data_IF_788201667064
#
_entry.id   IF_788201667064
#
_cell.length_a   1.000
_cell.length_b   1.000
_cell.length_c   1.000
_cell.angle_alpha   90.00
_cell.angle_beta   90.00
_cell.angle_gamma   90.00
#
_symmetry.space_group_name_H-M   'P 1'
#
loop_
_entity.id
_entity.type
_entity.pdbx_description
1 polymer ?
#
# COMPACT_ATOMS: atom_id res chain seq x y z
N UNK A 1 12.92 -2.90 -6.69
CA UNK A 1 12.18 -3.79 -6.88
C UNK A 1 12.99 -5.36 -7.39
N UNK A 2 14.26 -5.45 -8.15
CA UNK A 2 14.77 -6.78 -8.13
C UNK A 2 15.58 -7.03 -6.54
N UNK A 3 15.79 -6.62 -5.46
CA UNK A 3 16.51 -7.20 -4.58
C UNK A 3 15.47 -7.80 -3.59
N UNK A 4 14.00 -7.09 -3.17
CA UNK A 4 12.71 -7.80 -2.70
C UNK A 4 12.61 -9.06 -3.13
N UNK A 5 12.23 -8.86 -4.59
CA UNK A 5 11.98 -10.05 -5.29
C UNK A 5 13.05 -11.08 -5.23
N UNK A 6 14.65 -10.81 -5.68
CA UNK A 6 15.32 -11.99 -5.49
C UNK A 6 15.60 -12.75 -4.37
N UNK A 7 15.32 -11.65 -2.99
CA UNK A 7 15.22 -12.15 -2.11
C UNK A 7 13.45 -13.64 -1.36
N UNK A 8 12.98 -13.36 -1.64
CA UNK A 8 11.87 -13.90 -1.86
C UNK A 8 11.65 -14.91 -2.26
N UNK A 9 12.04 -15.09 -4.05
CA UNK A 9 12.36 -16.01 -5.07
C UNK A 9 13.72 -17.34 -3.75
N UNK A 10 14.46 -16.53 -3.37
CA UNK A 10 15.77 -17.72 -3.00
C UNK A 10 15.23 -18.43 -1.57
N UNK A 11 14.57 -17.16 -0.92
CA UNK A 11 13.51 -18.22 0.36
C UNK A 11 12.57 -19.12 0.43
N UNK A 12 11.90 -18.63 -1.09
CA UNK A 12 10.89 -19.75 -1.91
C UNK A 12 11.60 -21.25 -2.09
N UNK A 13 12.82 -20.93 -2.84
CA UNK A 13 13.77 -22.20 -3.71
C UNK A 13 14.39 -22.81 -2.42
N UNK A 14 14.99 -22.17 -1.06
CA UNK A 14 15.52 -23.07 -0.08
C UNK A 14 14.16 -23.47 0.92
N UNK A 15 12.90 -23.19 0.60
CA UNK A 15 11.87 -23.86 1.16
C UNK A 15 11.44 -25.25 0.39
N UNK A 16 11.57 -24.89 -0.72
CA UNK A 16 11.27 -26.10 -1.51
C UNK A 16 12.23 -27.11 -1.64
N UNK A 17 13.61 -26.48 -1.17
CA UNK A 17 14.79 -27.71 -1.14
C UNK A 17 14.64 -28.37 0.25
N UNK A 18 14.54 -27.09 0.98
CA UNK A 18 13.98 -28.30 2.39
C UNK A 18 13.02 -28.70 2.36
N UNK A 19 11.96 -29.16 1.83
CA UNK A 19 11.06 -30.01 1.77
C UNK A 19 11.53 -31.35 0.97
N UNK A 20 12.09 -31.23 0.10
CA UNK A 20 12.35 -32.44 -0.78
C UNK A 20 13.66 -33.57 0.49
N UNK A 21 14.64 -31.91 0.47
CA UNK A 21 15.22 -32.88 1.44
C UNK A 21 15.34 -33.87 2.62
N UNK A 22 14.10 -33.20 3.54
CA UNK A 22 13.15 -33.26 4.62
C UNK A 22 12.77 -34.88 4.29
N UNK A 23 11.76 -34.86 3.21
CA UNK A 23 10.94 -35.91 2.86
C UNK A 23 11.83 -36.93 2.52
N UNK A 24 13.12 -36.66 1.72
CA UNK A 24 14.21 -37.94 1.65
C UNK A 24 14.57 -38.56 2.71
N UNK A 25 15.48 -38.22 3.69
CA UNK A 25 16.02 -38.18 4.78
C UNK A 25 14.94 -39.31 5.65
N UNK A 26 13.69 -38.73 6.09
CA UNK A 26 12.27 -39.47 6.30
C UNK A 26 12.04 -40.64 5.46
N UNK A 27 12.13 -40.64 4.61
CA UNK A 27 11.98 -41.92 3.27
C UNK A 27 13.02 -43.17 3.76
N UNK A 28 14.51 -42.21 4.11
CA UNK A 28 15.93 -43.51 4.19
C UNK A 28 15.56 -44.17 5.57
N UNK A 29 14.97 -43.20 6.71
CA UNK A 29 15.27 -43.77 7.94
C UNK A 29 13.87 -44.36 8.40
N UNK A 30 12.71 -44.35 7.84
CA UNK A 30 11.63 -45.15 7.61
C UNK A 30 10.29 -44.98 6.87
N UNK A 31 10.35 -45.71 5.98
CA UNK A 31 9.34 -45.77 4.61
C UNK A 31 7.99 -45.68 4.86
N UNK A 32 7.65 -46.73 5.53
CA UNK A 32 6.43 -47.09 6.63
C UNK A 32 5.64 -45.82 7.09
N UNK A 33 6.31 -45.46 8.67
CA UNK A 33 6.14 -44.53 9.02
C UNK A 33 5.82 -43.33 7.73
N UNK A 34 6.60 -42.96 7.16
CA UNK A 34 6.93 -41.75 6.37
C UNK A 34 5.65 -41.46 5.52
N UNK A 35 5.18 -43.06 4.88
CA UNK A 35 3.78 -42.96 4.14
C UNK A 35 2.59 -42.92 4.95
N UNK A 36 2.88 -43.16 6.28
CA UNK A 36 1.85 -43.30 6.61
C UNK A 36 1.41 -41.76 7.53
N UNK A 37 2.62 -40.57 7.65
CA UNK A 37 2.02 -39.69 7.99
C UNK A 37 2.09 -38.55 6.70
N UNK A 38 2.40 -39.10 5.56
CA UNK A 38 1.91 -38.39 3.91
C UNK A 38 1.11 -38.32 3.91
N UNK A 39 -0.10 -39.53 4.44
CA UNK A 39 -1.32 -39.44 4.05
C UNK A 39 -1.82 -38.22 4.82
N UNK A 40 -1.36 -38.07 5.89
CA UNK A 40 -2.14 -36.56 6.57
C UNK A 40 -1.70 -35.61 6.34
N UNK A 41 -0.47 -35.31 5.00
CA UNK A 41 -0.28 -33.41 4.43
C UNK A 41 -1.52 -33.27 3.52
N UNK A 42 -1.94 -33.93 2.66
CA UNK A 42 -3.44 -33.36 1.87
C UNK A 42 -4.11 -32.72 2.86
N UNK A 43 -4.52 -33.43 3.49
CA UNK A 43 -5.35 -32.53 5.25
C UNK A 43 -5.32 -30.86 5.38
N UNK A 44 -3.66 -31.16 5.66
CA UNK A 44 -3.00 -30.26 6.49
C UNK A 44 -2.91 -29.17 4.92
N UNK A 45 -2.74 -29.35 3.86
CA UNK A 45 -2.68 -28.60 2.76
C UNK A 45 -3.98 -27.47 2.66
N UNK A 46 -5.26 -28.72 2.93
CA UNK A 46 -6.67 -28.13 2.85
C UNK A 46 -6.85 -27.12 3.99
N UNK A 47 -6.81 -27.84 4.64
CA UNK A 47 -7.09 -26.79 6.04
C UNK A 47 -6.33 -25.46 5.94
N UNK A 48 -4.96 -25.35 5.52
CA UNK A 48 -3.90 -24.04 5.12
C UNK A 48 -4.33 -23.68 4.56
N UNK A 49 -5.04 -23.52 3.15
CA UNK A 49 -5.71 -22.90 1.96
C UNK A 49 -6.65 -22.26 2.34
N UNK A 50 -7.75 -23.26 3.45
CA UNK A 50 -8.87 -22.63 3.50
C UNK A 50 -8.74 -21.56 4.91
N UNK A 51 -8.07 -21.96 5.61
CA UNK A 51 -7.70 -20.45 6.52
C UNK A 51 -7.01 -19.03 5.87
N UNK A 52 -5.97 -19.76 4.65
CA UNK A 52 -5.79 -18.43 3.73
C UNK A 52 -6.25 -17.56 3.47
N UNK A 53 -7.34 -18.39 2.68
CA UNK A 53 -8.40 -17.82 2.08
C UNK A 53 -9.06 -16.87 2.80
N UNK A 54 -9.54 -17.35 4.10
CA UNK A 54 -10.33 -16.46 5.30
C UNK A 54 -9.15 -14.99 5.70
N UNK A 55 -8.45 -15.72 6.18
CA UNK A 55 -7.35 -14.62 6.27
C UNK A 55 -7.01 -13.58 5.54
N UNK A 56 -7.08 -13.59 4.36
CA UNK A 56 -7.12 -12.70 3.01
C UNK A 56 -8.35 -12.26 3.22
N UNK A 57 -9.59 -12.80 2.70
CA UNK A 57 -10.92 -11.88 2.83
C UNK A 57 -10.82 -11.15 4.34
N UNK A 58 -10.56 -11.29 5.39
CA UNK A 58 -10.49 -10.57 6.52
C UNK A 58 -9.84 -9.17 6.16
N UNK A 59 -8.37 -9.63 5.70
CA UNK A 59 -7.26 -8.51 6.17
C UNK A 59 -7.90 -7.25 4.49
N UNK A 60 -8.37 -7.87 3.38
CA UNK A 60 -9.05 -6.50 2.81
C UNK A 60 -9.93 -6.27 3.28
N UNK A 61 -11.23 -6.41 3.91
CA UNK A 61 -11.88 -6.09 4.65
C UNK A 61 -11.24 -5.11 5.83
N UNK A 62 -10.62 -5.27 6.20
CA UNK A 62 -9.47 -4.44 7.07
C UNK A 62 -9.40 -3.37 6.54
N UNK A 63 -8.55 -3.43 5.54
CA UNK A 63 -7.63 -2.17 5.11
C UNK A 63 -8.43 -1.24 4.34
N UNK A 64 -9.94 -2.39 4.01
CA UNK A 64 -11.21 -1.36 3.37
C UNK A 64 -11.75 -0.30 4.37
N UNK A 65 -11.80 -0.89 5.71
CA UNK A 65 -12.13 -0.20 6.54
C UNK A 65 -10.94 1.09 6.76
N UNK A 66 -9.74 0.67 7.19
CA UNK A 66 -8.66 1.57 7.28
C UNK A 66 -8.81 2.53 6.41
N UNK A 67 -8.82 2.44 5.06
CA UNK A 67 -9.17 3.31 3.75
C UNK A 67 -9.97 4.22 4.13
N UNK A 68 -10.89 3.93 4.51
CA UNK A 68 -12.36 4.96 4.53
C UNK A 68 -12.28 5.79 5.91
N UNK A 69 -11.90 4.99 6.86
CA UNK A 69 -11.14 6.00 8.03
C UNK A 69 -10.38 7.13 7.86
N UNK A 70 -9.66 6.38 6.82
CA UNK A 70 -8.66 7.42 6.53
C UNK A 70 -8.88 8.92 5.66
N UNK A 71 -10.05 8.52 4.71
CA UNK A 71 -10.67 9.53 4.04
C UNK A 71 -11.61 10.40 5.11
N UNK A 72 -11.92 9.74 6.03
CA UNK A 72 -12.97 10.74 7.23
C UNK A 72 -12.05 11.49 7.55
N UNK A 73 -10.86 11.34 8.09
CA UNK A 73 -9.89 12.02 8.64
C UNK A 73 -8.92 13.04 7.89
N UNK A 74 -8.82 12.56 6.60
CA UNK A 74 -8.52 13.73 5.49
C UNK A 74 -9.72 14.82 5.24
N UNK A 75 -10.55 14.31 5.41
CA UNK A 75 -11.53 15.46 4.98
C UNK A 75 -11.54 16.20 6.17
N UNK A 76 -12.31 15.56 7.44
CA UNK A 76 -11.84 16.66 8.88
C UNK A 76 -10.78 17.62 8.75
N UNK A 77 -9.56 16.94 8.63
CA UNK A 77 -8.13 17.93 8.22
C UNK A 77 -8.21 19.08 7.73
N UNK A 78 -8.85 18.22 6.33
CA UNK A 78 -8.47 19.53 5.36
C UNK A 78 -9.97 20.58 5.12
N UNK A 79 -10.81 20.49 6.45
CA UNK A 79 -11.55 21.55 6.93
C UNK A 79 -11.84 22.09 8.01
N UNK A 80 -10.83 21.78 9.12
CA UNK A 80 -10.65 21.27 10.63
C UNK A 80 -11.35 22.44 10.91
N UNK A 81 -11.26 23.74 10.76
CA UNK A 81 -11.26 25.12 11.01
C UNK A 81 -13.39 25.47 11.15
N UNK A 82 -13.90 24.59 9.68
CA UNK A 82 -15.21 24.27 9.70
C UNK A 82 -15.57 23.58 10.64
N UNK A 83 -14.92 22.24 11.12
CA UNK A 83 -15.71 21.25 11.67
C UNK A 83 -15.75 21.57 13.68
N UNK A 84 -14.51 22.61 13.82
CA UNK A 84 -14.22 23.56 15.00
C UNK A 84 -15.58 24.64 15.40
N UNK A 85 -15.47 25.10 14.08
CA UNK A 85 -17.04 26.01 14.35
C UNK A 85 -17.89 25.62 14.31
N UNK A 86 -17.93 24.71 13.88
CA UNK A 86 -19.50 24.10 13.82
C UNK A 86 -19.69 22.81 15.44
N UNK A 87 -19.34 22.71 15.88
CA UNK A 87 -18.99 21.97 16.78
C UNK A 87 -19.05 20.28 16.53
N UNK A 88 -18.34 19.86 16.09
CA UNK A 88 -18.86 19.05 14.78
C UNK A 88 -18.01 17.64 15.40
N UNK A 89 -17.22 17.89 16.08
CA UNK A 89 -16.02 17.03 16.51
C UNK A 89 -16.47 15.34 17.55
N UNK A 90 -17.46 15.67 17.56
CA UNK A 90 -18.18 14.35 18.58
C UNK A 90 -18.48 13.13 17.35
N UNK A 91 -19.15 14.25 16.33
CA UNK A 91 -20.14 13.48 15.55
C UNK A 91 -19.29 12.95 14.11
N UNK A 92 -17.89 13.68 14.20
CA UNK A 92 -17.07 12.91 13.30
C UNK A 92 -16.11 11.55 13.83
N UNK A 93 -16.19 11.73 15.27
CA UNK A 93 -15.44 10.58 16.18
C UNK A 93 -16.54 9.96 16.03
N UNK A 94 -17.91 10.04 15.78
CA UNK A 94 -18.74 8.85 15.98
C UNK A 94 -18.86 7.95 14.85
N UNK A 95 -18.35 9.03 13.56
CA UNK A 95 -18.16 8.12 11.91
C UNK A 95 -17.52 7.64 11.98
N UNK A 96 -16.07 7.96 12.28
CA UNK A 96 -14.71 7.44 12.54
C UNK A 96 -15.06 5.76 13.31
N UNK A 97 -15.21 5.87 14.27
CA UNK A 97 -15.52 4.67 15.29
C UNK A 97 -16.29 3.56 14.71
N UNK A 98 -17.64 4.11 13.99
CA UNK A 98 -18.27 3.43 13.44
C UNK A 98 -17.95 2.56 11.82
N UNK A 99 -17.08 3.28 11.23
CA UNK A 99 -16.41 2.32 10.34
C UNK A 99 -15.35 1.37 10.84
N UNK A 100 -14.69 1.66 11.77
CA UNK A 100 -13.53 0.63 12.46
C UNK A 100 -14.79 -0.64 13.03
N UNK A 101 -15.46 0.02 13.69
CA UNK A 101 -16.30 -1.40 14.75
C UNK A 101 -16.64 -2.99 14.00
N UNK A 102 -16.50 -2.70 13.02
CA UNK A 102 -17.15 -4.04 12.25
C UNK A 102 -15.54 -4.42 12.34
N UNK A 103 -14.51 -3.85 11.76
CA UNK A 103 -13.07 -4.37 12.19
C UNK A 103 -13.04 -4.88 13.47
N UNK A 104 -13.01 -4.05 14.46
CA UNK A 104 -12.66 -4.01 15.73
C UNK A 104 -13.18 -5.57 16.74
N UNK A 105 -14.40 -5.66 15.99
CA UNK A 105 -15.41 -7.20 16.49
C UNK A 105 -14.94 -8.23 16.04
N UNK A 106 -14.13 -8.62 14.42
CA UNK A 106 -13.77 -9.50 13.76
C UNK A 106 -12.28 -9.89 14.23
N UNK A 107 -11.35 -8.67 14.59
CA UNK A 107 -9.92 -8.43 15.09
C UNK A 107 -9.83 -9.39 16.44
N UNK A 108 -10.77 -8.96 17.45
CA UNK A 108 -11.38 -9.59 18.52
C UNK A 108 -11.78 -11.16 18.82
N UNK A 109 -12.57 -11.31 17.70
CA UNK A 109 -13.08 -12.88 17.70
C UNK A 109 -11.87 -13.79 17.20
N UNK A 110 -10.91 -12.98 16.16
CA UNK A 110 -9.98 -14.02 15.83
C UNK A 110 -8.82 -14.30 16.95
N UNK A 111 -8.38 -13.23 17.23
CA UNK A 111 -7.48 -13.22 18.78
C UNK A 111 -7.98 -14.48 19.38
N UNK A 112 -9.47 -14.08 20.23
CA UNK A 112 -10.12 -14.90 21.00
C UNK A 112 -9.76 -16.29 20.20
N UNK A 113 -9.66 -16.71 19.32
CA UNK A 113 -9.78 -18.15 18.82
C UNK A 113 -8.08 -18.99 18.72
N UNK A 114 -7.36 -17.26 18.63
CA UNK A 114 -5.86 -17.98 18.37
C UNK A 114 -5.37 -18.48 19.56
N UNK A 115 -6.03 -17.72 20.58
CA UNK A 115 -5.77 -17.43 22.27
C UNK A 115 -6.31 -18.86 22.76
N UNK A 116 -7.64 -19.33 22.37
CA UNK A 116 -7.79 -20.77 22.79
C UNK A 116 -7.04 -21.87 22.41
N UNK A 117 -7.04 -21.43 20.93
CA UNK A 117 -5.94 -22.84 20.10
C UNK A 117 -5.03 -22.58 20.78
N UNK A 118 -3.98 -21.56 21.22
CA UNK A 118 -2.45 -22.06 21.76
C UNK A 118 -2.85 -22.15 23.58
N UNK A 119 -3.86 -21.51 23.95
CA UNK A 119 -3.98 -21.61 25.60
C UNK A 119 -3.62 -23.29 25.86
N UNK A 120 -5.08 -23.82 25.17
CA UNK A 120 -5.11 -25.20 25.19
C UNK A 120 -4.10 -26.51 25.46
N UNK A 121 -2.88 -25.93 24.81
CA UNK A 121 -1.60 -26.23 25.19
C UNK A 121 -1.34 -26.67 26.40
N UNK A 122 -0.84 -25.05 27.35
CA UNK A 122 -0.95 -24.56 28.54
C UNK A 122 -1.96 -25.16 29.17
N UNK A 123 -2.96 -25.40 29.01
CA UNK A 123 -3.79 -26.19 29.94
C UNK A 123 -3.60 -27.29 30.59
N UNK A 124 -3.56 -27.90 28.89
CA UNK A 124 -2.73 -29.56 29.88
C UNK A 124 -1.82 -29.68 30.29
N UNK A 125 -0.76 -29.06 30.51
CA UNK A 125 0.43 -29.20 31.60
C UNK A 125 -0.09 -28.47 33.09
N UNK A 126 -0.87 -27.51 33.26
CA UNK A 126 -1.16 -27.55 34.61
C UNK A 126 -2.59 -28.42 34.86
N UNK A 127 -2.59 -29.60 34.53
CA UNK A 127 -3.30 -30.96 34.84
C UNK A 127 -2.78 -31.27 36.37
N UNK A 128 -3.22 -31.26 37.44
CA UNK A 128 -3.39 -31.76 38.75
C UNK A 128 -2.96 -33.57 38.59
N UNK A 129 -2.17 -33.95 38.69
CA UNK A 129 -1.13 -35.49 38.75
C UNK A 129 -1.67 -36.40 39.61
N UNK A 130 -2.93 -35.67 40.85
CA UNK A 130 -3.07 -36.41 41.91
C UNK A 130 -2.01 -37.02 43.31
N UNK A 131 -2.51 -37.40 44.59
CA UNK A 131 -1.83 -37.61 45.38
C UNK A 131 -0.68 -38.76 45.05
N UNK A 132 0.79 -38.72 44.80
CA UNK A 132 1.48 -39.72 44.84
C UNK A 132 1.39 -39.72 43.16
N UNK A 133 0.74 -39.16 42.73
CA UNK A 133 0.69 -39.44 40.98
C UNK A 133 -0.18 -40.57 40.70
N UNK A 134 -1.01 -40.67 41.81
CA UNK A 134 -2.03 -41.74 41.48
C UNK A 134 -2.57 -42.46 40.13
N UNK A 135 -3.19 -40.91 39.30
CA UNK A 135 -3.69 -41.28 37.92
C UNK A 135 -2.75 -41.64 36.69
N UNK A 136 -1.49 -42.01 37.57
CA UNK A 136 -0.30 -41.90 36.22
C UNK A 136 0.09 -43.48 36.17
N UNK A 137 0.67 -44.39 35.31
CA UNK A 137 1.25 -45.45 35.12
C UNK A 137 2.60 -44.84 35.58
N UNK A 138 3.60 -46.64 36.44
CA UNK A 138 4.40 -46.45 36.80
C UNK A 138 5.56 -45.39 35.41
N UNK A 139 6.13 -46.14 34.49
CA UNK A 139 6.49 -45.46 33.38
C UNK A 139 6.71 -43.82 32.93
N UNK A 140 4.82 -43.21 32.94
CA UNK A 140 4.30 -42.54 32.84
C UNK A 140 5.26 -41.02 33.93
N UNK A 141 4.92 -41.72 35.15
CA UNK A 141 5.81 -40.98 35.93
C UNK A 141 7.30 -40.91 36.40
N UNK A 142 7.99 -42.16 35.59
CA UNK A 142 9.53 -41.90 35.32
C UNK A 142 9.56 -40.81 34.29
N UNK A 143 8.70 -41.01 33.55
CA UNK A 143 8.97 -39.89 32.35
C UNK A 143 9.22 -38.27 32.26
N UNK A 144 8.15 -38.65 33.42
CA UNK A 144 8.05 -37.25 34.37
C UNK A 144 8.61 -36.84 35.29
N UNK A 145 9.27 -37.78 35.35
CA UNK A 145 10.68 -37.13 36.37
C UNK A 145 12.04 -37.06 36.04
N UNK A 146 11.84 -37.69 34.95
CA UNK A 146 12.71 -37.33 33.91
C UNK A 146 12.92 -36.05 33.22
N UNK A 147 11.66 -35.78 32.72
CA UNK A 147 11.64 -34.17 32.09
C UNK A 147 11.91 -33.31 32.77
N UNK A 148 11.64 -33.86 34.21
CA UNK A 148 11.92 -32.74 35.43
C UNK A 148 13.48 -32.42 35.91
N UNK A 149 14.01 -33.81 35.57
CA UNK A 149 15.67 -33.61 35.98
C UNK A 149 16.23 -32.93 34.57
N UNK A 150 15.36 -32.93 33.45
CA UNK A 150 16.35 -32.40 32.34
C UNK A 150 15.74 -30.68 31.80
N UNK A 151 15.17 -30.51 32.76
CA UNK A 151 14.89 -29.10 32.44
C UNK A 151 15.81 -28.33 33.45
N UNK A 152 16.12 -29.09 34.10
CA UNK A 152 17.60 -28.19 35.27
C UNK A 152 18.70 -28.62 34.07
N UNK A 153 19.03 -28.84 33.09
CA UNK A 153 19.67 -28.65 31.94
C UNK A 153 21.18 -29.27 32.69
N UNK A 154 21.44 -30.77 33.17
CA UNK A 154 22.35 -31.46 33.61
C UNK A 154 23.63 -31.40 33.28
N UNK A 155 24.79 -31.02 33.75
CA UNK A 155 25.77 -31.28 33.35
C UNK A 155 26.25 -32.86 33.40
N UNK A 156 25.85 -33.67 34.21
CA UNK A 156 25.72 -35.05 34.99
C UNK A 156 24.03 -35.36 35.41
N UNK A 157 23.90 -36.46 34.91
CA UNK A 157 22.90 -36.73 34.63
C UNK A 157 22.54 -38.45 35.31
N UNK A 158 22.47 -38.00 36.73
CA UNK A 158 22.42 -39.58 37.54
C UNK A 158 21.24 -40.67 37.28
N UNK A 159 20.67 -41.15 36.82
CA UNK A 159 19.76 -42.35 36.50
C UNK A 159 19.72 -43.68 37.86
N UNK A 160 19.20 -43.30 39.41
CA UNK A 160 18.73 -44.50 39.74
C UNK A 160 17.90 -46.03 39.77
N UNK A 161 18.15 -46.79 39.42
CA UNK A 161 17.19 -48.12 39.12
C UNK A 161 16.32 -47.42 37.92
N UNK A 162 16.67 -46.71 36.99
CA UNK A 162 15.67 -46.37 35.86
C UNK A 162 16.02 -47.42 35.02
N UNK A 163 17.04 -48.31 34.95
CA UNK A 163 16.47 -49.58 33.98
C UNK A 163 16.36 -51.12 34.86
N UNK A 164 15.75 -51.26 36.36
CA UNK A 164 16.20 -52.39 36.66
C UNK A 164 14.65 -53.02 36.22
N UNK A 165 13.80 -52.85 35.33
CA UNK A 165 12.54 -53.48 34.97
C UNK A 165 13.07 -53.78 33.73
N UNK A 166 13.87 -53.72 32.96
CA UNK A 166 14.44 -54.54 32.07
C UNK A 166 15.12 -55.19 31.92
N UNK A 167 14.89 -56.54 32.30
CA UNK A 167 15.98 -58.02 32.37
C UNK A 167 15.39 -59.05 31.21
N UNK A 168 16.45 -59.23 30.32
CA UNK A 168 16.63 -60.32 29.52
C UNK A 168 15.89 -60.67 28.13
N UNK A 169 15.42 -59.10 27.38
CA UNK A 169 15.69 -59.13 26.00
C UNK A 169 16.56 -57.66 25.59
N UNK A 170 18.14 -57.97 25.49
CA UNK A 170 18.40 -56.58 25.66
C UNK A 170 18.56 -56.56 24.17
N UNK A 171 18.19 -57.09 23.18
CA UNK A 171 17.97 -57.02 21.81
C UNK A 171 17.09 -56.09 21.25
N UNK A 172 15.96 -56.53 21.78
CA UNK A 172 14.38 -55.98 21.83
C UNK A 172 14.29 -54.54 21.98
N UNK A 173 14.84 -54.60 23.17
CA UNK A 173 14.62 -53.13 23.95
C UNK A 173 16.12 -52.26 23.36
N UNK A 174 16.95 -52.58 23.09
CA UNK A 174 17.89 -51.54 22.20
C UNK A 174 17.02 -51.30 20.63
N UNK A 175 16.55 -52.34 20.02
CA UNK A 175 15.99 -52.47 18.55
C UNK A 175 14.38 -51.41 18.78
N UNK A 176 13.49 -51.50 20.02
CA UNK A 176 12.67 -50.91 20.36
C UNK A 176 13.13 -49.31 20.70
N UNK A 177 14.30 -48.53 21.36
CA UNK A 177 14.91 -47.19 21.64
C UNK A 177 15.55 -46.86 20.45
N UNK A 178 15.83 -47.81 19.67
CA UNK A 178 15.79 -47.54 18.01
C UNK A 178 14.59 -46.61 17.60
N UNK A 179 13.73 -47.83 17.20
CA UNK A 179 12.59 -47.68 16.73
C UNK A 179 12.21 -46.63 16.99
N UNK A 180 12.39 -45.74 18.66
CA UNK A 180 11.46 -45.10 18.96
C UNK A 180 12.65 -43.72 18.16
N UNK A 181 13.74 -43.93 18.54
CA UNK A 181 14.80 -42.50 17.72
C UNK A 181 14.59 -42.45 16.81
N UNK A 182 14.25 -43.42 15.75
CA UNK A 182 14.10 -43.04 14.01
C UNK A 182 12.45 -42.69 14.23
N UNK A 183 11.30 -42.83 15.28
CA UNK A 183 10.49 -42.38 14.84
C UNK A 183 10.10 -40.39 15.52
N UNK A 184 10.70 -40.75 16.14
CA UNK A 184 10.98 -39.23 16.69
C UNK A 184 12.04 -38.61 15.32
N UNK A 185 12.96 -39.31 14.76
CA UNK A 185 13.72 -38.28 13.41
C UNK A 185 12.73 -37.99 12.52
N UNK A 186 11.91 -39.13 11.79
CA UNK A 186 11.15 -38.85 10.91
C UNK A 186 9.85 -37.49 11.67
N UNK A 187 9.38 -37.94 12.75
CA UNK A 187 8.67 -36.63 13.21
C UNK A 187 8.94 -35.21 12.81
N UNK A 188 10.44 -35.36 13.42
CA UNK A 188 10.44 -33.65 13.41
C UNK A 188 11.28 -33.64 12.14
N UNK A 189 11.30 -34.32 11.15
CA UNK A 189 11.89 -34.17 10.13
C UNK A 189 10.05 -33.28 9.44
N UNK A 190 9.42 -34.13 9.67
CA UNK A 190 7.76 -34.08 9.04
C UNK A 190 7.01 -32.71 9.62
N UNK A 191 8.38 -32.41 10.78
CA UNK A 191 7.45 -30.68 11.45
C UNK A 191 8.63 -30.13 10.26
N UNK A 192 9.58 -29.88 10.40
CA UNK A 192 10.17 -29.41 9.24
C UNK A 192 9.67 -28.86 8.17
N UNK A 193 9.40 -30.10 6.82
CA UNK A 193 8.31 -29.63 5.88
C UNK A 193 7.48 -29.02 6.27
N UNK A 194 6.72 -29.11 7.47
CA UNK A 194 5.26 -28.35 7.51
C UNK A 194 5.48 -27.24 7.89
N UNK A 195 6.77 -26.84 8.32
CA UNK A 195 6.96 -25.02 8.60
C UNK A 195 7.44 -24.57 7.12
N UNK A 196 8.05 -25.88 6.16
CA UNK A 196 8.79 -25.32 5.09
C UNK A 196 7.46 -24.94 4.30
N UNK A 197 6.09 -25.53 4.04
CA UNK A 197 5.30 -25.24 3.52
C UNK A 197 4.44 -24.40 3.73
N UNK A 198 4.35 -23.48 4.97
CA UNK A 198 3.98 -22.71 5.71
C UNK A 198 4.92 -21.28 5.22
N UNK A 199 6.03 -21.76 5.22
CA UNK A 199 6.33 -20.35 4.12
C UNK A 199 6.21 -20.35 2.89
N UNK A 200 5.88 -21.31 2.00
CA UNK A 200 6.16 -20.85 0.79
C UNK A 200 4.68 -20.76 0.95
N UNK A 201 3.90 -20.91 1.70
CA UNK A 201 2.11 -20.09 1.49
C UNK A 201 2.24 -18.73 1.48
N UNK A 202 3.03 -18.17 2.37
CA UNK A 202 3.56 -17.24 2.70
C UNK A 202 3.83 -16.23 1.96
N UNK A 203 4.68 -16.48 1.33
CA UNK A 203 6.25 -16.20 0.24
C UNK A 203 4.66 -15.71 -0.77
N UNK A 204 4.49 -16.73 -1.52
CA UNK A 204 3.75 -16.91 -2.45
C UNK A 204 2.65 -15.62 -2.32
N UNK A 205 1.54 -15.04 -1.50
CA UNK A 205 1.03 -14.25 -0.87
C UNK A 205 1.75 -12.99 -1.12
N UNK A 206 3.43 -12.59 -0.62
CA UNK A 206 3.82 -11.38 -0.92
C UNK A 206 4.31 -11.34 -2.23
N UNK A 207 4.77 -12.25 -2.38
CA UNK A 207 5.15 -12.13 -4.26
C UNK A 207 3.82 -11.33 -4.96
N UNK A 208 2.65 -11.72 -4.29
CA UNK A 208 1.23 -11.34 -5.42
C UNK A 208 1.15 -10.16 -4.92
N UNK A 209 1.14 -9.75 -3.75
CA UNK A 209 0.43 -8.20 -3.57
C UNK A 209 2.15 -7.50 -4.68
N UNK A 210 3.07 -7.48 -4.27
CA UNK A 210 4.22 -7.10 -4.97
C UNK A 210 3.93 -7.28 -6.21
N UNK A 211 3.57 -8.06 -7.16
CA UNK A 211 3.56 -8.01 -8.50
C UNK A 211 2.36 -7.35 -8.65
N UNK A 212 0.96 -7.14 -7.70
CA UNK A 212 -0.13 -6.14 -7.91
C UNK A 212 0.25 -5.10 -7.66
N UNK A 213 1.07 -4.46 -7.10
CA UNK A 213 1.53 -3.18 -7.03
C UNK A 213 2.10 -2.83 -8.09
N UNK A 214 3.24 -3.61 -8.62
CA UNK A 214 4.00 -3.31 -9.69
C UNK A 214 3.39 -3.25 -10.76
N UNK A 215 2.20 -4.22 -11.31
CA UNK A 215 0.89 -4.00 -12.15
C UNK A 215 0.45 -2.56 -12.32
N UNK A 216 -0.09 -2.08 -11.31
CA UNK A 216 -0.51 -0.20 -11.17
C UNK A 216 0.33 0.16 -11.35
N UNK A 217 1.64 0.04 -10.97
CA UNK A 217 2.91 1.33 -11.13
C UNK A 217 2.82 1.23 -12.50
N UNK A 218 3.09 0.14 -13.81
CA UNK A 218 3.80 -0.20 -15.21
C UNK A 218 2.37 0.25 -15.67
N UNK A 219 1.35 0.39 -14.88
CA UNK A 219 0.01 0.34 -15.41
C UNK A 219 0.09 2.44 -15.67
N UNK A 220 0.24 3.13 -14.94
CA UNK A 220 0.36 4.05 -14.60
C UNK A 220 1.26 4.83 -15.45
N UNK A 221 2.45 3.97 -15.20
CA UNK A 221 4.21 4.74 -16.17
C UNK A 221 3.85 4.93 -18.00
N UNK A 222 3.11 3.31 -18.20
CA UNK A 222 3.01 3.13 -19.38
C UNK A 222 1.30 3.73 -20.12
N UNK A 223 0.65 4.45 -19.24
CA UNK A 223 -0.48 5.61 -19.92
C UNK A 223 0.32 6.66 -20.35
N UNK A 224 0.08 6.67 -22.18
CA UNK A 224 0.38 7.31 -22.86
C UNK A 224 -1.03 9.02 -22.43
N UNK A 225 -0.23 9.93 -22.78
CA UNK A 225 -1.53 10.77 -22.26
C UNK A 225 -2.19 11.60 -23.47
N UNK A 226 -3.21 11.45 -24.01
CA UNK A 226 -3.71 12.69 -25.02
C UNK A 226 -3.13 14.08 -25.37
N UNK A 227 -2.58 14.96 -24.28
CA UNK A 227 -2.20 16.13 -24.17
C UNK A 227 -0.84 15.48 -23.37
N UNK A 228 0.21 15.50 -24.58
CA UNK A 228 1.47 15.05 -23.58
C UNK A 228 2.39 16.57 -23.17
N UNK A 229 2.73 16.91 -22.45
CA UNK A 229 3.43 17.80 -21.92
C UNK A 229 4.61 17.99 -22.07
N UNK A 230 5.11 16.16 -21.55
CA UNK A 230 6.81 15.98 -22.25
C UNK A 230 7.24 16.49 -23.88
N UNK A 231 6.48 16.41 -24.17
CA UNK A 231 6.17 16.31 -25.81
C UNK A 231 7.04 17.63 -26.42
N UNK A 232 8.06 17.30 -27.85
CA UNK A 232 8.80 18.62 -27.98
C UNK A 232 8.24 18.66 -29.54
N UNK A 233 7.24 17.94 -29.82
CA UNK A 233 6.11 18.00 -31.21
C UNK A 233 5.56 19.08 -31.09
N UNK A 234 5.21 19.63 -32.40
CA UNK A 234 4.19 20.87 -32.65
C UNK A 234 4.85 21.96 -33.29
N UNK A 235 4.27 23.20 -33.56
CA UNK A 235 4.88 24.58 -34.28
C UNK A 235 5.02 25.19 -33.15
N UNK A 236 6.10 25.89 -33.30
CA UNK A 236 6.37 27.04 -32.29
C UNK A 236 6.58 28.33 -33.59
N UNK A 237 5.67 29.47 -32.75
CA UNK A 237 5.32 30.54 -33.90
C UNK A 237 6.36 31.24 -33.48
N UNK A 238 7.46 31.78 -34.67
CA UNK A 238 8.40 32.92 -34.68
C UNK A 238 7.93 34.27 -34.28
N UNK A 239 6.54 34.59 -34.65
CA UNK A 239 6.21 36.18 -34.81
C UNK A 239 4.60 35.70 -34.10
N UNK A 240 4.74 35.99 -32.53
CA UNK A 240 3.73 35.96 -31.94
C UNK A 240 3.12 37.10 -31.60
N UNK A 241 1.83 37.12 -32.18
CA UNK A 241 1.11 38.69 -31.65
C UNK A 241 0.15 38.63 -30.79
N UNK A 242 -0.63 37.13 -30.68
CA UNK A 242 -1.51 37.26 -29.34
C UNK A 242 -3.15 37.19 -29.37
N UNK A 243 -3.57 37.39 -30.98
CA UNK A 243 -4.47 37.02 -31.24
C UNK A 243 -5.45 36.11 -30.86
N UNK A 244 -6.57 35.80 -30.29
CA UNK A 244 -7.25 34.08 -29.97
C UNK A 244 -9.00 34.55 -30.39
N UNK A 245 -8.90 33.74 -31.45
CA UNK A 245 -10.13 32.57 -31.78
C UNK A 245 -10.78 31.47 -31.95
N UNK A 246 -12.38 31.73 -31.20
CA UNK A 246 -12.80 30.34 -30.35
C UNK A 246 -14.14 30.20 -31.72
N UNK A 247 -14.09 29.15 -32.33
CA UNK A 247 -14.77 29.17 -33.44
C UNK A 247 -15.87 28.20 -32.58
N UNK A 248 -17.16 28.09 -32.91
CA UNK A 248 -17.78 26.96 -32.63
C UNK A 248 -17.50 25.87 -31.67
N UNK A 249 -17.34 26.55 -30.43
CA UNK A 249 -17.08 25.54 -29.28
C UNK A 249 -17.71 25.04 -28.39
N UNK A 250 -17.94 23.80 -28.56
CA UNK A 250 -18.44 22.49 -27.02
C UNK A 250 -17.61 21.84 -26.84
N UNK A 251 -17.95 22.17 -25.39
CA UNK A 251 -16.96 21.22 -24.23
C UNK A 251 -17.92 21.00 -23.13
N UNK A 252 -17.47 19.44 -22.62
CA UNK A 252 -18.43 19.30 -20.98
C UNK A 252 -16.99 18.55 -20.73
N UNK A 253 -16.59 18.82 -19.37
CA UNK A 253 -15.79 17.85 -18.24
C UNK A 253 -15.82 16.62 -18.36
N UNK A 254 -14.81 15.53 -18.66
CA UNK A 254 -14.56 14.38 -18.68
C UNK A 254 -15.30 14.20 -17.42
N UNK A 255 -15.62 14.12 -16.32
CA UNK A 255 -15.79 14.00 -14.84
C UNK A 255 -17.52 14.25 -14.80
N UNK A 256 -17.92 14.82 -16.01
CA UNK A 256 -19.75 14.82 -15.69
C UNK A 256 -19.50 15.11 -17.39
N UNK A 257 -19.95 14.17 -18.43
CA UNK A 257 -19.98 14.09 -19.97
C UNK A 257 -21.42 14.68 -20.21
N UNK A 258 -22.57 14.44 -19.28
CA UNK A 258 -23.96 15.11 -19.82
C UNK A 258 -23.75 16.22 -19.83
N UNK A 259 -23.00 16.85 -18.62
CA UNK A 259 -23.33 18.71 -18.37
C UNK A 259 -22.21 19.43 -19.43
N UNK A 260 -23.37 19.94 -21.05
CA UNK A 260 -22.56 20.76 -21.25
C UNK A 260 -22.61 22.09 -20.91
N UNK A 261 -20.97 22.63 -20.83
CA UNK A 261 -20.31 24.07 -20.32
C UNK A 261 -20.26 24.83 -20.98
N UNK A 262 -19.97 24.96 -22.73
CA UNK A 262 -19.72 25.63 -23.48
C UNK A 262 -20.31 24.67 -24.79
N UNK A 263 -21.56 25.75 -25.59
CA UNK A 263 -22.49 25.03 -27.00
C UNK A 263 -22.38 26.35 -28.04
N UNK A 264 -21.65 25.75 -28.49
CA UNK A 264 -20.99 26.64 -29.81
C UNK A 264 -20.74 28.31 -29.67
N UNK A 265 -19.78 28.21 -28.84
CA UNK A 265 -18.90 29.33 -28.09
C UNK A 265 -18.44 30.18 -29.12
N UNK A 266 -18.21 31.27 -29.12
CA UNK A 266 -17.19 32.62 -30.25
C UNK A 266 -17.00 33.15 -29.50
N UNK A 267 -15.72 33.73 -29.49
CA UNK A 267 -14.71 35.05 -29.03
C UNK A 267 -13.60 34.94 -29.91
N UNK A 268 -13.44 36.36 -30.48
CA UNK A 268 -12.40 36.74 -31.26
C UNK A 268 -12.10 38.19 -30.07
N UNK A 269 -10.16 37.47 -29.49
CA UNK A 269 -9.20 38.56 -29.21
C UNK A 269 -8.43 38.68 -29.52
N UNK A 270 -8.55 40.42 -30.26
CA UNK A 270 -7.22 40.76 -31.25
C UNK A 270 -6.05 40.91 -30.12
N UNK A 271 -5.11 40.91 -31.37
CA UNK A 271 -3.72 41.78 -30.16
C UNK A 271 -3.65 42.40 -29.68
N UNK A 272 -3.00 42.47 -28.35
CA UNK A 272 -3.01 43.80 -27.41
C UNK A 272 -4.53 44.20 -26.58
N UNK A 273 -5.69 43.41 -27.17
CA UNK A 273 -6.79 44.08 -26.45
C UNK A 273 -7.02 43.07 -25.00
N UNK A 274 -7.41 44.42 -24.15
CA UNK A 274 -7.83 43.91 -23.12
C UNK A 274 -8.98 43.25 -22.58
N UNK A 275 -9.14 41.99 -22.89
CA UNK A 275 -10.73 41.52 -22.84
C UNK A 275 -10.75 41.07 -20.95
N UNK A 276 -11.56 42.24 -20.63
CA UNK A 276 -12.33 41.45 -19.12
C UNK A 276 -12.92 40.61 -19.75
N UNK A 277 -13.59 39.36 -19.34
CA UNK A 277 -14.71 38.37 -19.79
C UNK A 277 -15.75 38.95 -18.92
N UNK A 278 -16.58 39.37 -19.91
CA UNK A 278 -17.79 40.63 -19.39
C UNK A 278 -18.77 39.20 -18.75
N UNK A 279 -18.50 40.04 -17.36
CA UNK A 279 -20.08 39.40 -16.67
C UNK A 279 -19.74 40.37 -15.74
N UNK A 280 -20.67 41.43 -15.41
CA UNK A 280 -21.12 42.21 -14.41
C UNK A 280 -22.78 41.26 -13.91
N UNK A 281 -22.41 40.16 -14.59
CA UNK A 281 -24.44 39.88 -14.51
C UNK A 281 -24.00 38.28 -14.81
N UNK A 282 -23.17 37.56 -14.55
CA UNK A 282 -23.45 36.19 -14.99
C UNK A 282 -22.75 35.15 -14.22
N UNK A 283 -24.00 34.34 -13.59
CA UNK A 283 -24.26 33.35 -12.39
C UNK A 283 -22.90 32.60 -12.46
N UNK A 284 -22.37 32.04 -11.61
CA UNK A 284 -21.27 31.30 -10.88
C UNK A 284 -21.49 30.13 -12.11
N UNK A 285 -20.73 29.91 -12.98
CA UNK A 285 -20.74 28.54 -13.59
C UNK A 285 -20.91 28.81 -15.21
N UNK A 286 -20.89 29.87 -15.80
CA UNK A 286 -20.71 30.29 -17.16
C UNK A 286 -19.66 30.03 -17.67
N UNK A 287 -18.96 29.22 -17.08
CA UNK A 287 -17.45 28.56 -17.97
C UNK A 287 -16.17 29.70 -18.24
N UNK A 288 -16.71 30.83 -17.68
CA UNK A 288 -15.43 31.59 -17.52
C UNK A 288 -14.08 31.04 -17.53
N UNK A 289 -13.71 29.84 -16.25
CA UNK A 289 -12.24 29.58 -15.97
C UNK A 289 -12.51 28.24 -17.18
N UNK A 290 -13.65 27.64 -17.93
CA UNK A 290 -13.10 26.66 -18.70
C UNK A 290 -12.63 27.24 -20.31
N UNK A 291 -13.32 28.86 -20.38
CA UNK A 291 -12.43 29.32 -21.24
C UNK A 291 -11.02 29.17 -21.46
N UNK A 292 -10.77 29.79 -20.62
CA UNK A 292 -9.12 29.79 -19.82
C UNK A 292 -8.34 28.55 -20.07
N UNK A 293 -8.84 27.47 -19.69
CA UNK A 293 -8.34 26.13 -19.21
C UNK A 293 -8.48 25.48 -20.69
N UNK A 294 -9.44 25.67 -21.43
CA UNK A 294 -9.39 25.67 -22.95
C UNK A 294 -8.26 25.81 -23.54
N UNK A 295 -7.92 27.61 -23.39
CA UNK A 295 -6.47 28.07 -24.21
C UNK A 295 -5.69 27.65 -23.38
N UNK A 296 -5.76 26.98 -22.31
CA UNK A 296 -3.90 26.83 -21.77
C UNK A 296 -3.76 25.23 -22.05
N UNK A 297 -4.78 24.77 -23.08
CA UNK A 297 -4.84 23.33 -23.75
C UNK A 297 -5.05 22.13 -22.27
N UNK A 298 -5.61 22.69 -21.58
CA UNK A 298 -5.51 21.19 -20.04
C UNK A 298 -6.88 20.43 -20.82
N UNK A 299 -7.87 20.99 -21.55
CA UNK A 299 -8.86 20.07 -22.17
C UNK A 299 -8.95 20.25 -23.82
N UNK A 300 -9.41 19.34 -24.34
CA UNK A 300 -9.34 19.47 -25.38
C UNK A 300 -11.14 20.03 -26.17
N UNK A 301 -11.44 20.20 -26.86
CA UNK A 301 -12.49 20.85 -27.26
C UNK A 301 -13.64 19.31 -28.05
N UNK A 302 -14.86 19.11 -27.75
CA UNK A 302 -15.46 17.89 -28.44
C UNK A 302 -15.87 18.54 -29.57
N UNK A 303 -15.97 19.55 -29.88
CA UNK A 303 -16.53 19.95 -31.48
C UNK A 303 -16.09 21.81 -31.14
N UNK A 304 -15.47 22.07 -32.67
CA UNK A 304 -15.28 23.92 -32.49
C UNK A 304 -13.58 23.31 -32.84
N UNK A 305 -13.26 24.79 -32.67
CA UNK A 305 -11.81 24.87 -32.46
C UNK A 305 -11.65 26.44 -32.06
N UNK A 306 -10.11 25.50 -31.30
CA UNK A 306 -9.48 27.42 -31.00
C UNK A 306 -8.25 27.57 -31.56
N UNK A 307 -8.07 28.67 -32.30
CA UNK A 307 -6.89 29.48 -32.98
C UNK A 307 -6.21 30.49 -32.22
N UNK A 308 -4.93 30.52 -32.25
CA UNK A 308 -3.87 31.36 -31.82
C UNK A 308 -3.25 31.72 -32.91
N UNK A 309 -3.26 33.17 -33.13
CA UNK A 309 -2.68 34.09 -34.71
C UNK A 309 -3.09 33.10 -35.72
N UNK A 310 -4.12 32.65 -35.28
CA UNK A 310 -4.88 32.20 -36.92
C UNK A 310 -4.25 30.52 -36.81
N UNK A 311 -3.49 29.76 -35.90
CA UNK A 311 -3.00 28.34 -36.42
C UNK A 311 -3.86 27.80 -34.73
N UNK A 312 -4.30 26.92 -35.30
CA UNK A 312 -5.01 25.23 -34.20
C UNK A 312 -3.97 25.80 -33.07
N UNK A 313 -4.18 25.44 -31.97
CA UNK A 313 -3.91 25.55 -30.46
C UNK A 313 -3.39 23.48 -30.18
N UNK A 314 -3.81 23.09 -31.63
CA UNK A 314 -3.82 21.41 -31.29
C UNK A 314 -2.17 20.99 -32.09
N UNK A 315 -2.06 22.10 -33.24
CA UNK A 315 -0.87 21.79 -33.97
C UNK A 315 0.54 22.65 -33.17
N UNK A 316 0.12 23.65 -32.66
CA UNK A 316 1.60 24.02 -31.49
C UNK A 316 2.08 23.36 -30.71
N UNK A 317 3.05 23.34 -30.43
CA UNK A 317 4.10 22.60 -29.43
C UNK A 317 3.62 23.45 -27.72
N UNK A 318 3.28 22.25 -27.20
CA UNK A 318 2.16 23.28 -25.72
C UNK A 318 2.70 23.13 -24.79
N UNK A 319 4.14 23.21 -24.60
CA UNK A 319 4.89 23.62 -23.71
C UNK A 319 5.30 25.82 -24.23
N UNK A 320 5.78 25.42 -25.32
CA UNK A 320 5.76 26.59 -26.15
C UNK A 320 4.23 27.60 -25.78
N UNK A 321 3.34 27.08 -26.13
CA UNK A 321 1.91 27.67 -25.99
C UNK A 321 1.74 27.96 -24.59
N UNK A 322 2.74 27.46 -23.17
CA UNK A 322 1.66 27.58 -22.14
C UNK A 322 3.19 28.64 -21.73
N UNK A 323 4.10 28.57 -22.04
CA UNK A 323 5.24 29.75 -21.82
C UNK A 323 5.10 31.19 -22.30
N UNK A 324 3.94 31.59 -23.12
CA UNK A 324 3.93 32.37 -24.16
C UNK A 324 2.82 32.78 -23.15
N UNK A 325 2.01 32.18 -22.06
CA UNK A 325 0.75 32.60 -21.38
C UNK A 325 0.69 33.01 -19.75
N UNK A 326 0.45 33.97 -19.48
CA UNK A 326 0.41 34.22 -17.97
C UNK A 326 -1.17 34.03 -17.32
N UNK A 327 -1.02 33.06 -16.16
CA UNK A 327 -2.26 32.63 -15.67
C UNK A 327 -2.41 33.39 -14.22
N UNK A 328 -3.24 34.45 -13.89
CA UNK A 328 -3.20 34.31 -12.59
C UNK A 328 -4.54 33.46 -11.92
N UNK A 329 -4.17 32.80 -10.93
CA UNK A 329 -5.87 31.93 -10.37
C UNK A 329 -6.50 32.34 -9.32
N UNK A 330 -7.53 32.51 -9.61
CA UNK A 330 -8.75 32.79 -8.49
C UNK A 330 -8.10 32.97 -7.06
N UNK A 331 -7.35 31.81 -6.41
CA UNK A 331 -6.98 31.41 -5.42
C UNK A 331 -5.44 30.92 -5.72
N UNK A 332 -4.65 32.18 -5.23
CA UNK A 332 -3.57 32.00 -5.53
C UNK A 332 -2.89 30.86 -4.92
N UNK A 333 -2.21 29.79 -5.34
CA UNK A 333 -1.28 28.79 -4.48
C UNK A 333 0.20 29.58 -4.56
N UNK A 334 0.89 29.02 -3.36
CA UNK A 334 2.54 29.16 -3.48
C UNK A 334 3.00 27.85 -2.59
N UNK A 335 3.75 27.32 -3.45
CA UNK A 335 4.85 26.30 -3.37
C UNK A 335 5.83 26.53 -2.03
N UNK A 336 6.01 25.81 -1.19
CA UNK A 336 6.58 25.65 0.59
C UNK A 336 8.34 25.78 -0.42
N UNK A 337 8.35 26.79 -0.18
CA UNK A 337 10.00 27.72 -1.50
C UNK A 337 9.74 29.05 -0.80
N UNK A 338 11.01 29.80 -0.91
CA UNK A 338 11.47 30.90 -0.77
C UNK A 338 10.30 31.63 -1.78
N UNK A 339 10.20 33.10 -1.62
CA UNK A 339 9.49 33.92 -2.32
C UNK A 339 10.26 34.06 -3.44
N UNK A 340 11.52 33.93 -3.47
CA UNK A 340 12.02 34.39 -4.67
C UNK A 340 11.86 33.49 -5.50
N UNK A 341 12.23 32.15 -5.22
CA UNK A 341 12.10 30.72 -5.62
C UNK A 341 10.26 30.41 -6.53
N UNK A 342 9.32 31.15 -5.73
CA UNK A 342 8.06 31.13 -6.12
C UNK A 342 8.12 32.04 -7.80
N UNK A 343 8.66 33.15 -7.15
CA UNK A 343 8.49 33.99 -8.50
C UNK A 343 9.07 33.39 -9.86
N UNK A 344 10.50 32.93 -9.29
CA UNK A 344 11.60 32.46 -10.05
C UNK A 344 10.91 31.15 -11.02
N UNK A 345 10.10 30.55 -10.47
CA UNK A 345 9.24 29.06 -11.09
C UNK A 345 8.80 29.81 -12.16
N UNK A 346 7.81 30.82 -12.36
CA UNK A 346 7.30 31.07 -13.77
C UNK A 346 8.16 31.18 -15.35
N UNK A 347 10.06 31.31 -14.78
CA UNK A 347 10.34 31.49 -15.83
C UNK A 347 11.96 30.82 -16.02
N UNK A 348 12.31 29.67 -16.41
CA UNK A 348 13.98 29.25 -16.45
C UNK A 348 14.81 30.29 -16.27
N UNK A 349 15.99 30.23 -15.64
CA UNK A 349 17.08 31.00 -15.71
C UNK A 349 16.62 32.32 -15.10
N UNK A 350 15.95 32.98 -13.99
CA UNK A 350 15.32 34.17 -13.60
C UNK A 350 17.00 34.65 -13.12
N UNK A 351 17.49 36.18 -13.31
CA UNK A 351 18.02 36.52 -12.64
C UNK A 351 17.66 37.29 -10.98
N UNK A 352 18.39 37.57 -10.47
CA UNK A 352 17.86 38.47 -8.83
C UNK A 352 17.04 39.85 -9.15
N UNK A 353 18.00 40.02 -10.40
CA UNK A 353 17.29 41.36 -10.66
C UNK A 353 16.40 41.69 -11.43
N UNK A 354 15.57 40.79 -12.07
CA UNK A 354 14.27 39.97 -12.79
C UNK A 354 13.33 39.98 -12.15
N UNK A 355 13.53 39.03 -10.58
CA UNK A 355 12.64 39.08 -9.54
C UNK A 355 12.17 40.56 -8.43
N UNK A 356 13.49 41.03 -8.75
CA UNK A 356 13.11 42.69 -8.38
C UNK A 356 12.24 43.44 -9.06
N UNK A 357 12.08 43.71 -10.29
CA UNK A 357 11.67 43.96 -11.45
C UNK A 357 10.40 43.74 -11.38
N UNK A 358 9.71 42.16 -11.45
CA UNK A 358 9.07 42.12 -11.53
C UNK A 358 7.76 41.94 -9.99
N UNK A 359 8.69 41.74 -8.95
CA UNK A 359 8.41 42.45 -7.51
C UNK A 359 8.00 43.66 -7.53
N UNK A 360 8.26 45.01 -8.13
CA UNK A 360 8.35 46.11 -7.99
C UNK A 360 7.21 46.23 -8.78
N UNK A 361 7.08 45.89 -9.97
CA UNK A 361 5.74 45.25 -11.33
C UNK A 361 4.08 45.25 -10.84
N UNK A 362 4.26 44.44 -9.30
CA UNK A 362 3.68 43.95 -9.10
C UNK A 362 2.83 44.56 -7.63
N UNK A 363 3.56 45.12 -7.07
CA UNK A 363 3.90 46.52 -6.26
C UNK A 363 3.51 45.60 -4.86
N UNK A 364 4.43 44.27 -5.26
CA UNK A 364 4.90 43.84 -3.17
C UNK A 364 6.10 43.83 -2.84
N UNK A 365 7.43 44.41 -3.62
CA UNK A 365 8.76 44.68 -3.23
C UNK A 365 9.06 45.32 -1.74
N UNK A 366 7.89 46.48 -1.60
CA UNK A 366 8.42 47.23 -0.18
C UNK A 366 7.60 45.91 0.85
N UNK A 367 6.75 45.12 0.92
CA UNK A 367 6.17 44.47 1.71
C UNK A 367 7.25 43.69 2.07
N UNK A 368 7.81 42.79 1.25
CA UNK A 368 9.21 42.19 1.21
C UNK A 368 10.04 42.06 1.87
N UNK A 369 10.74 43.89 1.79
CA UNK A 369 11.39 44.26 2.43
C UNK A 369 11.17 44.26 3.87
N UNK A 370 9.68 44.60 4.39
CA UNK A 370 9.58 44.67 5.75
C UNK A 370 9.53 43.08 6.47
N UNK A 371 9.87 42.08 5.70
CA UNK A 371 9.32 40.44 6.22
C UNK A 371 10.85 40.27 7.22
N UNK A 372 10.63 39.74 8.13
CA UNK A 372 11.94 39.12 8.54
C UNK A 372 12.34 38.11 7.87
N UNK A 373 13.90 38.17 7.75
CA UNK A 373 14.59 36.80 7.57
C UNK A 373 14.20 35.53 8.27
N UNK A 374 13.55 34.68 7.69
CA UNK A 374 13.49 33.41 8.11
C UNK A 374 14.89 32.66 7.54
N UNK A 375 15.49 32.22 8.96
CA UNK A 375 16.32 31.78 8.58
C UNK A 375 16.20 30.07 8.72
N UNK A 376 16.12 29.46 7.39
CA UNK A 376 16.21 27.84 7.42
C UNK A 376 16.99 27.39 8.72
N UNK A 377 15.95 26.86 9.61
CA UNK A 377 16.68 25.83 10.81
C UNK A 377 16.38 24.35 10.33
#
# INVERSE_FOLDING_TARGET
>A
MSKAVGFELSMLLAALFSIICSSCVALIINWKLTFAIACTVPFAIVGSYVFSKITVKESRNELDAYSKAGEIVQEVFSSLRSVLSLNGEKFEEKRYENELRPTRRSSARKGAAFGLLNGWIYLKYDTIVGERGVQLSGGEKQRIALARALVKQPALLLLDEATSALDNTNEKIVQEALDQACKGLVFAYYIFALESVRCITTLTRQMSDSLSAAQSFFNLFDRTSAIDNSSIDGQQLSDFQGAVEFSEVKFAYPSRPTSCILDKFQLIIKSGELITPACGSCASGCGKSTVIQLLERFYDPIQGRIYLDGVDIRQLNIQWLRSTLGLVSQEPILFNLTIAQNIAYGKENTSIEDIIDAATKANIHDFIQQLPQVSEE
#
